data_IF_919736057163
#
_entry.id   IF_919736057163
#
_cell.length_a   1.000
_cell.length_b   1.000
_cell.length_c   1.000
_cell.angle_alpha   90.00
_cell.angle_beta   90.00
_cell.angle_gamma   90.00
#
_symmetry.space_group_name_H-M   'P 1'
#
loop_
_entity.id
_entity.type
_entity.pdbx_description
1 polymer ?
#
# COMPACT_ATOMS: atom_id res chain seq x y z
N UNK A 1 47.30 -0.02 -7.18
CA UNK A 1 46.40 0.15 -5.89
C UNK A 1 45.24 0.68 -6.04
N UNK A 2 44.13 -0.52 -5.78
CA UNK A 2 42.93 -0.54 -5.60
C UNK A 2 42.47 0.81 -4.76
N UNK A 3 41.78 1.83 -4.88
CA UNK A 3 40.46 2.17 -3.24
C UNK A 3 39.00 1.07 -3.06
N UNK A 4 39.54 0.55 -2.07
CA UNK A 4 38.17 -0.34 -2.15
C UNK A 4 37.41 0.76 -1.36
N UNK A 5 36.07 0.76 -2.11
CA UNK A 5 34.97 1.28 -1.35
C UNK A 5 34.61 0.78 -0.52
N UNK A 6 34.48 1.41 0.39
CA UNK A 6 33.88 1.15 1.88
C UNK A 6 32.01 1.03 2.21
N UNK A 7 31.86 -0.34 1.49
CA UNK A 7 30.38 -0.43 1.33
C UNK A 7 29.95 -0.37 3.04
N UNK A 8 29.46 0.82 3.55
CA UNK A 8 28.47 0.90 4.77
C UNK A 8 27.24 -0.03 4.65
N UNK A 9 27.31 -1.42 5.40
CA UNK A 9 26.15 -2.39 5.45
C UNK A 9 25.48 -2.03 6.28
N UNK A 10 24.53 -0.84 5.70
CA UNK A 10 23.03 -1.20 6.56
C UNK A 10 22.04 -1.70 6.88
N UNK A 11 22.12 -2.71 7.64
CA UNK A 11 21.21 -3.47 7.74
C UNK A 11 20.04 -3.50 6.75
N UNK A 12 19.27 -4.53 6.15
CA UNK A 12 17.64 -3.87 5.03
C UNK A 12 16.98 -3.98 6.29
N UNK A 13 16.26 -2.74 6.36
CA UNK A 13 15.19 -1.98 7.17
C UNK A 13 14.82 -3.37 7.84
N UNK A 14 14.00 -4.38 6.64
CA UNK A 14 13.10 -5.56 7.49
C UNK A 14 13.76 -6.34 8.50
N UNK A 15 14.73 -6.77 8.13
CA UNK A 15 16.01 -7.56 9.07
C UNK A 15 16.03 -6.78 10.60
N UNK A 16 16.56 -5.52 10.50
CA UNK A 16 16.09 -4.62 11.66
C UNK A 16 14.80 -4.93 12.44
N UNK A 17 13.64 -5.05 11.55
CA UNK A 17 12.34 -4.85 12.32
C UNK A 17 11.82 -5.68 12.96
N UNK A 18 12.52 -7.35 12.14
CA UNK A 18 12.28 -8.58 12.47
C UNK A 18 13.08 -8.72 13.80
N UNK A 19 14.00 -8.50 14.13
CA UNK A 19 15.06 -8.35 15.11
C UNK A 19 14.36 -7.40 16.31
N UNK A 20 13.82 -6.09 16.26
CA UNK A 20 13.18 -5.21 16.94
C UNK A 20 11.91 -6.07 17.76
N UNK A 21 11.06 -6.97 17.16
CA UNK A 21 9.79 -7.11 17.05
C UNK A 21 10.30 -8.76 17.85
N UNK A 22 11.40 -9.21 17.68
CA UNK A 22 11.72 -10.41 17.96
C UNK A 22 12.46 -10.12 19.78
N UNK A 23 12.71 -9.43 19.84
CA UNK A 23 13.20 -9.19 21.49
C UNK A 23 12.24 -9.16 22.02
N UNK A 24 10.96 -7.68 21.31
CA UNK A 24 10.18 -7.13 22.14
C UNK A 24 8.91 -8.84 22.51
N UNK A 25 8.97 -9.56 21.78
CA UNK A 25 8.18 -10.54 21.90
C UNK A 25 8.80 -11.11 23.27
N UNK A 26 9.92 -11.53 23.27
CA UNK A 26 10.56 -12.50 23.95
C UNK A 26 10.86 -12.23 25.47
N UNK A 27 10.88 -10.63 25.46
CA UNK A 27 10.70 -9.64 26.79
C UNK A 27 9.20 -10.24 27.48
N UNK A 28 8.33 -10.20 26.35
CA UNK A 28 6.89 -10.35 26.88
C UNK A 28 6.71 -11.55 26.99
N UNK A 29 6.88 -12.45 26.74
CA UNK A 29 7.19 -14.22 27.50
C UNK A 29 6.21 -14.95 25.43
N UNK A 30 6.26 -14.39 24.50
CA UNK A 30 5.68 -14.75 23.26
C UNK A 30 6.66 -15.53 22.93
N UNK A 31 7.94 -16.54 23.53
CA UNK A 31 8.39 -17.23 22.98
C UNK A 31 8.75 -18.12 22.02
N UNK A 32 7.21 -18.74 21.81
CA UNK A 32 6.16 -19.59 21.19
C UNK A 32 5.42 -19.37 19.97
N UNK A 33 5.60 -18.07 19.92
CA UNK A 33 4.93 -16.96 19.13
C UNK A 33 5.90 -16.76 17.56
N UNK A 34 5.31 -16.54 16.49
CA UNK A 34 6.53 -16.78 15.35
C UNK A 34 5.62 -15.20 14.90
N UNK A 35 7.16 -14.57 14.17
CA UNK A 35 7.34 -12.99 13.54
C UNK A 35 6.94 -12.86 12.07
N UNK A 36 6.61 -13.21 11.50
CA UNK A 36 6.32 -12.78 9.80
C UNK A 36 6.04 -11.47 9.20
N UNK A 37 6.56 -11.10 8.44
CA UNK A 37 6.02 -10.40 7.31
C UNK A 37 5.16 -10.11 6.23
N UNK A 38 4.04 -9.55 5.93
CA UNK A 38 3.27 -10.13 4.98
C UNK A 38 2.92 -8.57 3.78
N UNK A 39 2.64 -8.88 2.86
CA UNK A 39 1.97 -7.49 1.61
C UNK A 39 0.72 -6.76 2.00
N UNK A 40 -0.17 -6.77 3.24
CA UNK A 40 -0.68 -5.79 3.27
C UNK A 40 -0.42 -4.19 3.00
N UNK A 41 -1.30 -3.73 2.61
CA UNK A 41 -0.88 -2.20 1.99
C UNK A 41 -1.74 -1.20 3.30
N UNK A 42 -2.86 -1.35 3.81
CA UNK A 42 -3.63 -0.83 4.77
C UNK A 42 -3.59 -0.81 6.26
N UNK A 43 -3.09 -2.29 6.77
CA UNK A 43 -3.19 -3.19 8.17
C UNK A 43 -1.58 -3.06 8.25
N UNK A 44 -1.27 -2.18 9.23
CA UNK A 44 0.33 -1.98 9.56
C UNK A 44 0.31 -3.47 10.67
N UNK A 45 -0.16 -4.12 10.92
CA UNK A 45 -0.18 -5.27 11.82
C UNK A 45 -0.98 -6.72 12.27
N UNK A 46 -1.06 -7.63 12.17
CA UNK A 46 -2.01 -8.15 12.52
C UNK A 46 -1.59 -9.34 13.57
N UNK A 47 -2.62 -9.93 14.13
CA UNK A 47 -2.09 -10.80 15.35
C UNK A 47 -3.12 -11.91 15.27
N UNK A 48 -2.41 -13.30 14.67
CA UNK A 48 -3.51 -14.87 14.60
C UNK A 48 -3.24 -15.80 15.66
N UNK A 49 -4.15 -15.96 16.26
CA UNK A 49 -4.03 -16.48 17.20
C UNK A 49 -4.20 -17.96 17.08
N UNK A 50 -4.82 -18.50 16.24
CA UNK A 50 -4.75 -19.59 15.73
C UNK A 50 -3.43 -20.42 15.13
N UNK A 51 -2.82 -19.91 15.26
CA UNK A 51 -1.28 -19.98 14.47
C UNK A 51 0.00 -19.43 15.30
N UNK A 52 -0.30 -19.12 16.58
CA UNK A 52 0.35 -17.97 16.96
C UNK A 52 1.72 -17.01 16.48
N UNK A 53 0.55 -16.71 15.48
CA UNK A 53 1.58 -15.28 14.62
C UNK A 53 1.34 -13.94 14.79
N UNK A 54 2.10 -13.04 15.10
CA UNK A 54 2.41 -12.03 14.69
C UNK A 54 2.70 -11.38 13.69
N UNK A 55 2.06 -10.64 12.90
CA UNK A 55 2.40 -10.15 11.14
C UNK A 55 2.32 -8.75 10.72
N UNK A 56 3.59 -8.04 10.52
CA UNK A 56 3.35 -6.63 10.04
C UNK A 56 2.94 -6.77 8.81
N UNK A 57 3.10 -5.73 7.60
CA UNK A 57 3.21 -5.23 6.55
C UNK A 57 4.80 -4.71 6.41
N UNK A 58 5.05 -5.76 5.20
CA UNK A 58 7.05 -5.09 4.83
C UNK A 58 6.73 -3.81 4.37
N UNK A 59 5.65 -3.80 3.20
CA UNK A 59 5.35 -2.48 2.24
C UNK A 59 5.20 -1.28 3.41
N UNK A 60 4.35 -1.24 4.36
CA UNK A 60 4.21 -0.05 5.61
C UNK A 60 5.73 -0.02 6.29
N UNK A 61 6.26 -0.93 6.68
CA UNK A 61 6.98 -0.81 7.86
C UNK A 61 8.35 -0.24 6.92
N UNK A 62 8.47 -0.32 5.83
CA UNK A 62 9.67 0.26 4.76
C UNK A 62 9.17 1.92 4.87
N UNK A 63 7.92 2.19 4.61
CA UNK A 63 7.54 3.76 4.34
C UNK A 63 7.56 4.61 5.98
N UNK A 64 6.93 3.68 6.66
CA UNK A 64 7.41 4.63 8.44
C UNK A 64 8.79 3.99 8.70
N UNK A 65 9.55 3.25 8.04
CA UNK A 65 11.02 3.70 8.64
C UNK A 65 11.65 4.97 7.54
N UNK A 66 11.63 4.71 6.36
CA UNK A 66 12.16 5.28 5.11
C UNK A 66 11.61 7.29 5.43
N UNK A 67 10.35 7.62 6.07
CA UNK A 67 9.77 8.66 6.59
C UNK A 67 10.44 9.00 8.11
N UNK A 68 11.19 8.58 8.53
CA UNK A 68 11.85 8.59 9.93
C UNK A 68 10.70 8.52 11.13
N UNK A 69 9.82 8.06 11.19
CA UNK A 69 8.55 7.78 11.96
C UNK A 69 8.90 6.13 12.48
N UNK A 70 10.12 6.06 12.95
CA UNK A 70 10.69 4.25 13.94
C UNK A 70 9.64 4.30 14.81
N UNK A 71 9.36 5.30 15.76
CA UNK A 71 7.91 4.83 16.70
C UNK A 71 7.23 4.28 16.28
N UNK A 72 6.51 4.77 15.09
CA UNK A 72 5.16 3.88 14.29
C UNK A 72 5.58 2.81 14.13
N UNK A 73 6.44 2.19 13.78
CA UNK A 73 6.98 0.98 13.66
C UNK A 73 7.36 0.24 15.12
N UNK A 74 7.76 0.78 16.13
CA UNK A 74 7.48 0.43 17.43
C UNK A 74 6.11 -0.49 18.16
N UNK A 75 5.24 1.19 17.84
CA UNK A 75 4.39 0.75 18.12
C UNK A 75 3.07 -0.27 17.49
N UNK A 76 3.61 -0.18 16.20
CA UNK A 76 2.87 -1.40 15.68
C UNK A 76 3.18 -2.33 15.79
N UNK A 77 4.47 -2.86 16.60
CA UNK A 77 5.11 -3.85 16.96
C UNK A 77 4.25 -4.30 18.42
N UNK A 78 4.52 -3.60 19.32
CA UNK A 78 3.66 -3.42 20.59
C UNK A 78 2.16 -3.67 20.63
N UNK A 79 2.11 -3.04 19.63
CA UNK A 79 0.22 -3.32 19.69
C UNK A 79 -0.37 -4.62 19.52
N UNK A 80 0.23 -5.40 18.55
CA UNK A 80 0.10 -6.79 18.16
C UNK A 80 0.81 -7.39 19.22
N UNK A 81 1.48 -7.70 19.96
CA UNK A 81 2.04 -8.01 21.40
C UNK A 81 1.02 -7.82 22.52
N UNK A 82 0.69 -6.88 22.19
CA UNK A 82 -0.64 -6.57 23.30
C UNK A 82 -1.92 -7.18 23.23
N UNK A 83 -2.38 -7.85 21.87
CA UNK A 83 -3.42 -8.89 21.51
C UNK A 83 -2.86 -10.14 21.68
N UNK A 84 -1.61 -10.46 21.36
CA UNK A 84 -1.24 -11.81 21.50
C UNK A 84 -1.20 -11.80 23.47
N UNK A 85 -1.09 -10.98 24.16
CA UNK A 85 -0.86 -11.00 25.53
C UNK A 85 -2.48 -10.73 26.37
N UNK A 86 -3.17 -10.16 25.54
CA UNK A 86 -4.83 -9.75 26.23
C UNK A 86 -5.81 -11.38 25.95
N UNK A 87 -5.26 -11.93 24.49
CA UNK A 87 -6.19 -12.57 23.90
C UNK A 87 -7.08 -12.81 23.20
N UNK A 88 -7.99 -13.66 22.33
CA UNK A 88 -8.99 -13.47 21.43
C UNK A 88 -10.16 -13.02 21.91
N UNK A 89 -10.72 -12.71 23.00
CA UNK A 89 -11.97 -12.21 23.43
C UNK A 89 -11.84 -11.05 23.76
N UNK A 90 -10.44 -10.25 23.58
CA UNK A 90 -10.22 -9.23 24.22
C UNK A 90 -9.71 -8.08 22.64
N UNK A 91 -10.54 -7.21 22.25
CA UNK A 91 -10.18 -6.43 21.16
C UNK A 91 -10.12 -5.39 22.00
N UNK A 92 -9.73 -3.83 21.17
CA UNK A 92 -9.35 -3.11 21.83
C UNK A 92 -9.97 -2.23 23.02
N UNK A 93 -10.41 -3.23 24.02
CA UNK A 93 -10.95 -2.80 24.74
C UNK A 93 -10.27 -2.27 26.96
N UNK A 94 -10.77 -2.10 27.81
CA UNK A 94 -10.12 -1.91 28.94
C UNK A 94 -8.87 -2.57 29.23
N UNK A 95 -9.42 -4.23 29.31
CA UNK A 95 -7.90 -5.05 29.32
C UNK A 95 -6.78 -4.85 28.64
N UNK A 96 -6.94 -4.98 26.52
CA UNK A 96 -6.05 -4.93 25.83
C UNK A 96 -5.53 -3.26 25.90
N UNK A 97 -6.26 -2.44 26.49
CA UNK A 97 -5.50 -1.04 27.03
C UNK A 97 -4.42 -1.31 27.75
N UNK A 98 -4.68 -1.51 29.08
CA UNK A 98 -4.25 -1.64 30.32
C UNK A 98 -2.97 -2.56 29.81
N UNK A 99 -3.20 -3.94 29.12
CA UNK A 99 -1.70 -4.63 29.04
C UNK A 99 -0.89 -3.29 27.53
N UNK A 100 -1.12 -3.12 26.76
CA UNK A 100 -0.60 -2.38 25.94
C UNK A 100 0.45 -0.76 26.50
N UNK A 101 -0.43 -0.17 27.57
CA UNK A 101 0.17 0.66 28.45
C UNK A 101 1.45 0.32 29.06
N UNK A 102 1.18 -1.10 29.81
CA UNK A 102 1.92 -1.48 30.78
C UNK A 102 3.41 -1.96 30.13
N UNK A 103 3.59 -2.18 28.39
CA UNK A 103 4.18 -2.61 27.76
C UNK A 103 5.16 -1.61 26.86
N UNK A 104 4.49 -0.53 27.14
CA UNK A 104 4.61 1.05 26.35
C UNK A 104 4.42 1.09 25.27
N UNK A 105 3.28 0.79 25.16
CA UNK A 105 2.21 1.30 23.57
C UNK A 105 1.39 2.76 23.94
N UNK A 106 0.95 3.04 23.41
CA UNK A 106 0.22 4.43 23.82
C UNK A 106 -1.32 3.77 23.73
N UNK A 107 -1.48 2.69 23.72
CA UNK A 107 -2.93 1.92 23.86
C UNK A 107 -3.71 2.86 23.15
N UNK A 108 -3.32 3.18 21.41
CA UNK A 108 -4.73 4.02 20.88
C UNK A 108 -4.87 3.06 20.00
N UNK A 109 -6.01 2.81 19.33
CA UNK A 109 -6.69 1.50 18.17
C UNK A 109 -6.27 1.77 17.46
N UNK A 110 -6.29 3.06 16.24
CA UNK A 110 -5.72 3.06 15.36
C UNK A 110 -4.41 3.84 15.33
N UNK A 111 -3.48 3.59 13.97
CA UNK A 111 -2.61 4.25 13.22
C UNK A 111 -3.00 5.87 13.58
N UNK A 112 -1.94 6.97 13.84
CA UNK A 112 -2.36 8.22 13.98
C UNK A 112 -2.73 8.73 12.84
N UNK A 113 -3.88 9.41 12.27
CA UNK A 113 -4.04 10.14 10.99
C UNK A 113 -3.31 10.47 10.07
N UNK A 114 -1.93 11.18 10.76
CA UNK A 114 -0.82 11.37 10.14
C UNK A 114 0.01 10.62 10.03
N UNK A 115 0.06 9.55 10.12
CA UNK A 115 1.04 8.39 9.70
C UNK A 115 1.29 8.12 8.42
N UNK A 116 2.78 7.84 8.08
CA UNK A 116 3.22 7.98 6.43
C UNK A 116 2.05 6.57 5.98
N UNK A 117 1.23 6.83 5.08
CA UNK A 117 0.62 5.93 4.31
C UNK A 117 1.00 5.22 2.51
N UNK A 118 1.34 4.14 2.53
CA UNK A 118 1.66 3.85 0.99
C UNK A 118 0.55 4.81 0.19
N UNK A 119 1.20 5.63 -0.66
CA UNK A 119 0.68 5.85 -2.13
C UNK A 119 0.07 4.73 -2.77
N UNK A 120 -1.54 5.01 -3.21
CA UNK A 120 -1.94 3.84 -3.94
C UNK A 120 -1.79 4.78 -5.12
N UNK A 121 -1.51 3.61 -6.45
CA UNK A 121 -1.32 4.30 -7.81
C UNK A 121 -2.32 4.74 -8.07
N UNK A 122 -3.95 4.23 -7.72
CA UNK A 122 -5.09 4.96 -8.63
C UNK A 122 -5.67 5.70 -7.27
N UNK A 123 -5.58 7.20 -7.93
CA UNK A 123 -5.94 8.26 -6.99
C UNK A 123 -7.30 8.75 -7.70
N UNK A 124 -8.50 9.09 -6.96
CA UNK A 124 -9.81 9.62 -7.35
C UNK A 124 -10.04 11.13 -7.10
N UNK A 125 -10.28 12.30 -7.66
CA UNK A 125 -10.23 13.52 -7.45
C UNK A 125 -11.88 13.89 -7.74
N UNK A 126 -12.53 14.63 -6.96
CA UNK A 126 -14.02 15.02 -6.81
C UNK A 126 -13.63 16.72 -7.46
N UNK A 127 -14.84 17.25 -7.79
CA UNK A 127 -14.35 18.78 -8.59
C UNK A 127 -14.26 19.50 -7.17
N UNK A 128 -14.71 18.98 -5.83
CA UNK A 128 -14.28 20.06 -4.86
C UNK A 128 -13.01 20.02 -4.42
N UNK A 129 -12.45 18.83 -4.51
CA UNK A 129 -10.52 18.66 -5.03
C UNK A 129 -10.47 17.38 -3.64
N UNK A 130 -11.37 16.86 -3.23
CA UNK A 130 -11.29 16.23 -2.27
C UNK A 130 -10.86 14.76 -3.13
N UNK A 131 -9.66 14.26 -2.66
CA UNK A 131 -9.07 12.78 -2.80
C UNK A 131 -9.00 11.93 -2.14
N UNK A 132 -9.26 10.49 -3.18
CA UNK A 132 -9.37 9.47 -2.55
C UNK A 132 -8.68 8.06 -3.24
N UNK A 133 -8.16 7.07 -2.33
CA UNK A 133 -7.34 5.95 -3.00
C UNK A 133 -7.64 4.89 -3.24
N UNK A 134 -7.25 4.36 -4.46
CA UNK A 134 -7.28 2.58 -4.77
C UNK A 134 -6.89 2.13 -4.79
N UNK A 135 -6.27 0.31 -4.70
CA UNK A 135 -4.96 -0.11 -4.60
C UNK A 135 -5.98 -0.66 -6.13
N UNK A 136 -7.03 -1.26 -6.45
CA UNK A 136 -7.11 -1.49 -7.62
C UNK A 136 -7.76 -0.70 -8.54
N UNK A 137 -8.01 -0.82 -10.20
CA UNK A 137 -8.60 -0.04 -10.59
C UNK A 137 -10.06 0.37 -10.77
N UNK A 138 -10.50 1.22 -10.38
CA UNK A 138 -12.21 1.35 -10.32
C UNK A 138 -12.62 0.82 -11.36
N UNK A 139 -13.98 -0.08 -11.76
CA UNK A 139 -14.63 -0.78 -12.21
C UNK A 139 -15.64 -0.28 -12.65
N UNK A 140 -16.04 0.85 -11.72
CA UNK A 140 -17.62 1.23 -12.21
C UNK A 140 -17.17 3.46 -11.62
N UNK A 141 -18.59 3.91 -12.19
CA UNK A 141 -18.40 5.25 -11.76
C UNK A 141 -18.59 5.27 -10.21
N UNK A 142 -17.85 6.66 -9.80
CA UNK A 142 -18.13 6.59 -8.12
C UNK A 142 -18.01 8.10 -7.60
N UNK A 143 -18.45 8.48 -6.98
CA UNK A 143 -18.58 10.33 -6.44
C UNK A 143 -18.11 10.06 -5.06
N UNK A 144 -18.02 11.19 -4.49
CA UNK A 144 -17.52 11.75 -3.28
C UNK A 144 -17.94 11.28 -2.53
N UNK A 145 -18.00 10.33 -1.39
CA UNK A 145 -18.67 10.18 0.06
C UNK A 145 -18.34 11.56 0.70
N UNK A 146 -17.34 11.96 0.68
CA UNK A 146 -17.50 13.62 1.23
C UNK A 146 -17.90 14.51 1.26
N UNK A 147 -18.74 15.27 0.06
CA UNK A 147 -19.55 15.83 -0.38
C UNK A 147 -20.88 15.28 -0.63
N UNK A 148 -21.07 14.33 -0.72
CA UNK A 148 -22.52 13.41 -0.42
C UNK A 148 -22.59 11.95 0.16
N UNK A 149 -23.28 11.77 1.07
CA UNK A 149 -23.29 10.09 1.98
C UNK A 149 -24.04 9.25 0.51
N UNK A 150 -24.48 9.87 -0.76
CA UNK A 150 -24.67 9.26 -1.57
C UNK A 150 -24.33 9.68 -2.98
N UNK A 151 -24.22 8.38 -3.92
CA UNK A 151 -23.86 8.57 -5.01
C UNK A 151 -24.58 9.90 -6.05
N UNK A 152 -23.95 10.40 -6.32
CA UNK A 152 -24.44 12.33 -6.77
C UNK A 152 -23.14 12.49 -8.07
N UNK A 153 -23.61 12.95 -9.33
CA UNK A 153 -23.30 12.88 -10.24
C UNK A 153 -22.64 14.72 -10.55
N UNK A 154 -22.80 15.33 -9.45
CA UNK A 154 -21.50 16.65 -9.66
C UNK A 154 -20.56 16.87 -8.67
N UNK A 155 -20.70 15.38 -8.05
CA UNK A 155 -19.23 14.79 -7.72
C UNK A 155 -18.02 14.18 -8.14
N UNK A 156 -18.61 13.47 -9.20
CA UNK A 156 -17.65 12.39 -9.90
C UNK A 156 -16.36 12.58 -9.60
N UNK A 157 -15.81 11.37 -9.41
CA UNK A 157 -14.13 10.98 -9.03
C UNK A 157 -13.58 10.83 -10.65
N UNK A 158 -12.68 11.82 -10.39
CA UNK A 158 -11.81 11.39 -12.25
C UNK A 158 -10.29 10.92 -11.34
N UNK A 159 -10.27 9.38 -12.02
CA UNK A 159 -9.27 8.71 -11.49
C UNK A 159 -8.02 8.49 -12.27
N UNK A 160 -7.18 8.91 -11.83
CA UNK A 160 -5.53 8.66 -12.62
C UNK A 160 -4.95 7.67 -12.01
N UNK A 161 -3.72 7.18 -13.02
CA UNK A 161 -2.89 5.90 -12.24
C UNK A 161 -1.72 6.83 -12.39
N UNK A 162 -0.81 7.15 -11.34
CA UNK A 162 0.50 7.57 -11.12
C UNK A 162 0.38 8.91 -11.62
N UNK A 163 -0.87 9.78 -11.44
CA UNK A 163 -1.20 11.61 -12.00
C UNK A 163 -1.53 10.89 -13.43
N UNK A 164 -1.30 9.46 -14.33
CA UNK A 164 -1.67 9.21 -15.69
C UNK A 164 -3.08 9.41 -15.72
N UNK A 165 -4.01 10.32 -16.62
CA UNK A 165 -5.35 10.13 -16.33
C UNK A 165 -5.62 9.34 -18.16
N UNK A 166 -6.55 7.98 -17.49
CA UNK A 166 -6.63 6.74 -18.89
C UNK A 166 -7.46 7.58 -19.80
N UNK A 167 -6.82 6.51 -21.16
CA UNK A 167 -8.06 6.36 -22.40
C UNK A 167 -8.74 5.36 -22.16
N UNK A 168 -10.21 5.99 -22.77
CA UNK A 168 -11.21 4.49 -22.91
C UNK A 168 -11.21 3.84 -23.49
N UNK A 169 -11.89 2.74 -23.49
CA UNK A 169 -11.84 1.61 -24.30
C UNK A 169 -12.34 2.22 -25.60
N UNK A 170 -11.75 1.83 -26.79
CA UNK A 170 -12.15 2.69 -28.05
C UNK A 170 -10.89 3.50 -28.49
N UNK A 171 -10.35 4.03 -27.50
CA UNK A 171 -9.53 5.37 -28.17
C UNK A 171 -8.17 5.02 -28.63
N UNK A 172 -8.17 5.93 -29.57
CA UNK A 172 -6.66 5.41 -30.35
C UNK A 172 -5.44 6.08 -29.55
N UNK A 173 -4.40 5.26 -29.30
CA UNK A 173 -2.90 5.74 -28.57
C UNK A 173 -1.98 5.46 -29.22
N UNK A 174 -0.50 6.21 -29.54
CA UNK A 174 0.32 6.17 -29.99
C UNK A 174 0.98 5.30 -28.22
N UNK A 175 2.04 4.58 -28.94
CA UNK A 175 3.05 3.45 -28.01
C UNK A 175 3.98 4.82 -28.01
N UNK A 176 4.17 5.21 -26.90
CA UNK A 176 5.35 6.03 -26.25
C UNK A 176 6.78 5.25 -25.56
N UNK A 177 6.53 4.09 -25.35
CA UNK A 177 7.26 3.43 -24.81
C UNK A 177 8.60 3.03 -25.86
N UNK A 178 10.28 3.17 -25.13
CA UNK A 178 11.14 2.61 -26.33
C UNK A 178 11.23 1.13 -26.60
N UNK A 179 10.98 0.87 -28.19
CA UNK A 179 11.48 0.09 -28.45
C UNK A 179 10.75 -0.75 -29.56
N UNK A 180 10.59 -1.54 -30.49
CA UNK A 180 10.36 -2.00 -31.42
C UNK A 180 8.73 -1.35 -31.95
N UNK A 181 8.40 -0.81 -31.33
CA UNK A 181 6.74 -0.83 -31.24
C UNK A 181 6.54 0.69 -30.90
N UNK A 182 7.70 1.44 -30.60
CA UNK A 182 7.74 3.11 -30.31
C UNK A 182 6.89 3.58 -31.82
N UNK A 183 6.29 4.82 -31.69
CA UNK A 183 5.50 5.35 -32.34
C UNK A 183 3.99 4.70 -32.43
N UNK A 184 4.12 3.79 -32.92
CA UNK A 184 2.75 2.77 -32.98
C UNK A 184 1.49 3.36 -32.41
N UNK A 185 0.84 3.15 -33.79
CA UNK A 185 -0.84 3.33 -33.09
C UNK A 185 -1.75 2.43 -33.41
N UNK A 186 -2.43 2.44 -32.20
CA UNK A 186 -3.31 1.23 -32.07
C UNK A 186 -4.45 1.97 -31.22
N UNK A 187 -5.58 0.93 -31.22
CA UNK A 187 -6.96 1.02 -30.31
C UNK A 187 -7.36 0.57 -29.34
N UNK A 188 -7.39 1.45 -27.98
CA UNK A 188 -6.89 0.82 -26.60
C UNK A 188 -8.28 -0.37 -26.73
N UNK A 189 -8.20 -1.78 -26.33
CA UNK A 189 -8.70 -2.38 -26.33
C UNK A 189 -9.74 -3.06 -24.99
N UNK A 190 -8.12 -3.28 -24.46
CA UNK A 190 -9.01 -3.17 -22.42
C UNK A 190 -7.86 -1.90 -21.76
N UNK A 191 -8.57 -1.65 -20.59
CA UNK A 191 -7.57 -0.65 -19.86
C UNK A 191 -7.88 -2.08 -18.71
N UNK A 192 -6.37 -2.47 -18.06
CA UNK A 192 -6.42 -3.42 -16.94
C UNK A 192 -5.98 -2.57 -15.94
N UNK A 193 -5.02 -3.38 -15.09
CA UNK A 193 -4.86 -2.64 -13.71
C UNK A 193 -4.29 -1.70 -13.51
N UNK A 194 -2.46 -2.00 -15.08
CA UNK A 194 -1.58 -0.92 -14.74
C UNK A 194 -1.18 -0.51 -15.92
N UNK A 195 -1.84 -0.92 -16.88
CA UNK A 195 -1.40 -1.10 -18.60
C UNK A 195 -2.82 -1.34 -19.78
N UNK A 196 -2.30 -0.56 -20.62
CA UNK A 196 -3.46 -0.86 -21.73
C UNK A 196 -3.35 -2.16 -22.23
N UNK A 197 -4.50 -3.36 -23.54
CA UNK A 197 -3.92 -3.62 -24.18
C UNK A 197 -4.80 -3.31 -25.20
N UNK A 198 -3.50 -2.98 -26.36
CA UNK A 198 -3.64 -2.18 -27.75
C UNK A 198 -3.66 -2.83 -28.48
N UNK A 199 -4.73 -3.02 -29.54
CA UNK A 199 -4.83 -3.73 -30.59
C UNK A 199 -3.86 -2.89 -31.77
N UNK A 200 -3.05 -3.11 -32.31
CA UNK A 200 -2.24 -1.80 -33.43
C UNK A 200 -2.73 -2.18 -34.73
N UNK A 201 -2.92 -1.09 -35.40
CA UNK A 201 -3.34 -0.83 -36.68
C UNK A 201 -2.32 -1.86 -37.78
N UNK A 202 -3.35 -1.68 -38.64
CA UNK A 202 -2.64 -3.01 -40.02
C UNK A 202 -1.73 -4.26 -39.52
N UNK A 203 -1.15 -4.46 -38.12
CA UNK A 203 -0.68 -6.18 -38.17
C UNK A 203 -2.22 -6.63 -36.97
N UNK A 204 -2.91 -6.11 -36.64
CA UNK A 204 -3.92 -7.08 -35.89
C UNK A 204 -2.90 -7.07 -34.54
N UNK A 205 -2.39 -6.88 -34.35
CA UNK A 205 -1.42 -7.61 -32.70
C UNK A 205 -1.54 -6.83 -31.30
N UNK A 206 -1.85 -7.69 -30.45
CA UNK A 206 -2.16 -7.19 -29.31
C UNK A 206 -0.68 -6.66 -28.87
N UNK A 207 -1.00 -5.57 -28.13
CA UNK A 207 0.21 -4.96 -27.29
C UNK A 207 -0.17 -4.98 -25.75
N UNK A 208 0.41 -5.16 -24.81
CA UNK A 208 0.46 -4.41 -23.25
C UNK A 208 1.23 -3.69 -23.24
N UNK A 209 0.56 -2.22 -22.69
CA UNK A 209 1.23 -0.97 -23.24
C UNK A 209 1.25 -0.60 -21.47
N UNK A 210 1.66 0.25 -20.81
CA UNK A 210 2.04 0.68 -19.28
C UNK A 210 0.87 1.72 -20.11
N UNK A 211 0.24 2.41 -18.67
CA UNK A 211 -0.74 3.70 -19.01
C UNK A 211 0.12 4.90 -19.38
N UNK A 212 1.11 5.07 -18.77
CA UNK A 212 2.52 5.92 -18.96
C UNK A 212 3.33 6.13 -20.21
N UNK A 213 2.68 5.21 -21.13
CA UNK A 213 3.57 4.90 -22.11
C UNK A 213 2.58 4.72 -23.27
N UNK A 214 1.27 5.13 -23.51
CA UNK A 214 0.64 5.64 -24.21
C UNK A 214 -0.06 6.80 -24.45
N UNK A 215 0.04 7.44 -25.17
CA UNK A 215 -0.56 8.98 -25.54
C UNK A 215 -1.64 9.38 -26.47
N UNK A 216 -3.16 9.78 -26.04
CA UNK A 216 -4.56 9.51 -27.22
C UNK A 216 -4.22 10.30 -28.84
N UNK A 217 -4.64 9.88 -29.43
CA UNK A 217 -3.83 10.36 -30.92
C UNK A 217 -5.20 11.25 -31.09
#
# INVERSE_FOLDING_TARGET
MGKARSGSSVPDVLEAIRAQARTIMDAHGLTDWTFVFDRAVRRAGVTRFDRKVISLSAPLMRTYTEAGAHDQVRETILHEVAHALAGPRHNHDATWRAIARRIGSTGLRTVAPDAPTIETDWVGTCPAGHTMTRHRRPSGIGSCSRCSPRFDDRYLLTWTYRGTQLADVGTRVRVTAPGRWTGAVGTVHRVAQTRYHVVVSGAGRLLTVPFEHAEPV
#
